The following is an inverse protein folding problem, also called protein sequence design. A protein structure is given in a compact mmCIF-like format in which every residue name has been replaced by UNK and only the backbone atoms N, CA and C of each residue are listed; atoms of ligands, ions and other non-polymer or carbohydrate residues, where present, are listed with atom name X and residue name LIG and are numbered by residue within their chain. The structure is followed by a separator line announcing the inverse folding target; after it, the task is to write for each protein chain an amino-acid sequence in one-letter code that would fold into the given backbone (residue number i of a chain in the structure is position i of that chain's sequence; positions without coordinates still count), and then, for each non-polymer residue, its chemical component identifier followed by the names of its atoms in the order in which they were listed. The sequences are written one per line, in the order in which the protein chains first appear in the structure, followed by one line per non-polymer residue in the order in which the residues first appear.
data_IF_188728986529
#
_entry.id   IF_188728986529
#
_cell.length_a   1.000
_cell.length_b   1.000
_cell.length_c   1.000
_cell.angle_alpha   90.00
_cell.angle_beta   90.00
_cell.angle_gamma   90.00
#
_symmetry.space_group_name_H-M   'P 1'
#
loop_
_entity.id
_entity.type
_entity.pdbx_description
1 polymer ?
#
# COMPACT_ATOMS: atom_id res chain seq x y z
N UNK A 1 28.97 -10.43 33.08
CA UNK A 1 28.87 -10.69 31.82
C UNK A 1 27.71 -9.61 31.37
N UNK A 2 28.49 -9.60 29.59
CA UNK A 2 27.97 -8.91 29.17
C UNK A 2 26.85 -8.71 28.31
N UNK A 3 26.43 -7.05 28.17
CA UNK A 3 25.53 -6.32 27.55
C UNK A 3 25.17 -6.95 26.66
N UNK A 4 23.55 -6.76 25.93
CA UNK A 4 22.98 -6.85 24.85
C UNK A 4 21.93 -5.36 24.89
N UNK A 5 21.91 -4.19 24.08
CA UNK A 5 21.11 -3.18 23.76
C UNK A 5 20.07 -3.88 22.82
N UNK A 6 18.78 -3.74 22.74
CA UNK A 6 18.04 -3.41 21.93
C UNK A 6 16.69 -2.25 22.34
N UNK A 7 17.16 -1.37 20.81
CA UNK A 7 16.01 0.19 21.04
C UNK A 7 14.86 -0.08 20.33
N UNK A 8 13.82 0.85 21.29
CA UNK A 8 12.89 0.87 20.13
C UNK A 8 12.01 0.67 19.19
N UNK A 9 11.16 0.67 19.22
CA UNK A 9 10.35 1.35 18.14
C UNK A 9 8.59 1.11 18.35
N UNK A 10 8.42 2.47 19.15
CA UNK A 10 6.77 2.88 19.57
C UNK A 10 6.17 2.89 18.21
N UNK A 11 5.53 1.51 18.00
CA UNK A 11 4.16 1.97 16.90
C UNK A 11 3.06 2.37 17.79
N UNK A 12 3.04 3.31 17.76
CA UNK A 12 1.94 4.43 18.26
C UNK A 12 1.67 4.70 16.53
N UNK A 13 0.84 4.25 15.93
CA UNK A 13 0.10 5.34 15.01
C UNK A 13 -1.69 4.54 14.96
N UNK A 14 -2.28 4.52 16.04
CA UNK A 14 -3.42 4.88 15.80
C UNK A 14 -3.64 6.50 15.77
N UNK A 15 -3.56 6.51 13.93
CA UNK A 15 -4.11 7.60 14.08
C UNK A 15 -5.51 7.63 13.36
N UNK A 16 -6.80 7.88 14.36
CA UNK A 16 -8.13 7.67 14.19
C UNK A 16 -7.80 9.83 13.74
N UNK A 17 -7.65 10.36 12.37
CA UNK A 17 -7.83 11.26 11.98
C UNK A 17 -8.56 10.92 10.54
N UNK A 18 -9.48 11.74 10.13
CA UNK A 18 -10.37 11.57 8.71
C UNK A 18 -9.36 12.94 8.24
N UNK A 19 -8.47 12.01 7.65
CA UNK A 19 -7.20 11.98 6.20
C UNK A 19 -7.48 12.19 5.14
N UNK A 20 -7.91 13.04 4.27
CA UNK A 20 -8.14 13.33 3.12
C UNK A 20 -6.67 12.70 2.47
N UNK A 21 -7.12 11.75 2.10
CA UNK A 21 -5.72 10.51 1.59
C UNK A 21 -5.23 11.53 0.41
N UNK A 22 -3.55 12.38 0.18
CA UNK A 22 -3.16 13.06 -0.77
C UNK A 22 -3.56 12.26 -2.14
N UNK A 23 -3.86 13.16 -3.20
CA UNK A 23 -4.06 12.04 -4.57
C UNK A 23 -2.21 11.92 -4.76
N UNK A 24 -1.36 11.88 -4.26
CA UNK A 24 0.59 11.72 -4.02
C UNK A 24 0.19 10.02 -3.46
N UNK A 25 -0.37 10.15 -2.37
CA UNK A 25 -0.18 8.99 -1.38
C UNK A 25 -1.17 7.94 -1.69
N UNK A 26 -2.24 8.17 -2.16
CA UNK A 26 -3.03 7.28 -3.19
C UNK A 26 -2.04 6.86 -4.57
N UNK A 27 -2.05 7.49 -5.51
CA UNK A 27 -0.97 6.83 -6.63
C UNK A 27 0.28 5.99 -5.69
N UNK A 28 0.56 6.33 -4.55
CA UNK A 28 2.20 6.00 -4.12
C UNK A 28 0.74 4.41 -3.50
N UNK A 29 0.27 4.25 -3.04
CA UNK A 29 -0.69 2.95 -3.00
C UNK A 29 -0.85 2.19 -4.00
N UNK A 30 -1.33 2.94 -5.01
CA UNK A 30 -1.94 1.98 -6.01
C UNK A 30 -0.66 1.14 -6.93
N UNK A 31 0.59 1.71 -6.73
CA UNK A 31 1.74 1.26 -7.59
C UNK A 31 2.31 0.10 -6.29
N UNK A 32 2.05 0.67 -5.06
CA UNK A 32 2.82 -1.03 -4.04
C UNK A 32 1.97 -1.95 -4.68
N UNK A 33 0.68 -1.64 -4.34
CA UNK A 33 -0.54 -3.06 -4.72
C UNK A 33 -0.60 -3.33 -5.96
N UNK A 34 0.04 -2.77 -7.80
CA UNK A 34 0.35 -2.88 -8.53
C UNK A 34 1.42 -3.87 -8.41
N UNK A 35 2.61 -3.46 -8.13
CA UNK A 35 4.05 -4.13 -7.37
C UNK A 35 3.46 -5.85 -6.73
N UNK A 36 2.94 -5.56 -5.86
CA UNK A 36 2.16 -6.95 -5.19
C UNK A 36 1.83 -8.03 -6.08
N UNK A 37 0.68 -7.48 -6.85
CA UNK A 37 -0.17 -8.28 -7.85
C UNK A 37 0.93 -8.81 -8.63
N UNK A 38 1.65 -8.00 -9.37
CA UNK A 38 3.14 -8.52 -10.23
C UNK A 38 3.77 -9.25 -9.53
N UNK A 39 4.27 -9.80 -8.29
CA UNK A 39 5.26 -10.58 -7.68
C UNK A 39 4.43 -11.50 -6.92
N UNK A 40 3.21 -11.39 -6.97
CA UNK A 40 2.23 -12.66 -6.99
C UNK A 40 2.77 -13.86 -8.05
N UNK A 41 2.10 -12.98 -9.13
CA UNK A 41 2.05 -13.91 -10.41
C UNK A 41 3.60 -14.58 -10.53
N UNK A 42 4.47 -14.12 -9.67
CA UNK A 42 5.56 -14.44 -9.99
C UNK A 42 6.13 -14.38 -11.39
N UNK A 43 5.86 -13.86 -12.12
CA UNK A 43 6.51 -14.04 -13.64
C UNK A 43 5.43 -14.62 -14.45
N UNK A 44 4.12 -14.56 -14.44
CA UNK A 44 2.92 -15.31 -14.96
C UNK A 44 2.39 -14.15 -15.96
N UNK A 45 1.36 -14.62 -16.77
CA UNK A 45 0.90 -13.86 -17.50
C UNK A 45 -0.25 -12.49 -17.11
N UNK A 46 0.17 -11.56 -17.68
CA UNK A 46 0.15 -10.66 -17.34
C UNK A 46 0.58 -9.21 -17.80
N UNK A 47 -0.36 -7.80 -18.28
CA UNK A 47 0.94 -6.56 -18.20
C UNK A 47 1.30 -5.62 -17.38
N UNK A 48 1.43 -4.68 -17.46
CA UNK A 48 1.79 -3.43 -16.19
C UNK A 48 0.59 -2.72 -16.28
N UNK A 49 0.00 -2.39 -17.25
CA UNK A 49 -1.23 -1.83 -17.21
C UNK A 49 -2.54 -2.58 -16.44
N UNK A 50 -2.62 -3.48 -16.79
CA UNK A 50 -3.63 -4.75 -16.11
C UNK A 50 -3.60 -4.70 -14.84
N UNK A 51 -2.46 -4.76 -13.60
CA UNK A 51 -1.96 -4.87 -13.00
C UNK A 51 -2.07 -3.08 -12.38
N UNK A 52 -2.23 -2.22 -13.07
CA UNK A 52 -2.11 -0.92 -12.33
C UNK A 52 -3.59 -0.48 -11.93
N UNK A 53 -4.44 -1.02 -13.12
CA UNK A 53 -5.94 -0.80 -13.30
C UNK A 53 -6.85 -1.79 -12.38
N UNK A 54 -5.94 -2.84 -11.92
CA UNK A 54 -6.81 -4.14 -10.50
C UNK A 54 -6.38 -3.33 -9.11
N UNK A 55 -5.22 -2.48 -9.23
CA UNK A 55 -4.61 -2.03 -8.17
C UNK A 55 -5.48 -0.50 -7.91
N UNK A 56 -5.85 0.29 -9.05
CA UNK A 56 -6.88 1.46 -8.53
C UNK A 56 -7.95 1.00 -8.45
N UNK A 57 -8.66 0.19 -8.57
CA UNK A 57 -10.38 -0.72 -8.50
C UNK A 57 -9.79 -1.09 -7.25
N UNK A 58 -9.24 -1.48 -6.60
CA UNK A 58 -9.45 -2.11 -5.16
C UNK A 58 -8.86 -0.90 -4.35
N UNK A 59 -7.89 0.49 -4.31
CA UNK A 59 -7.92 1.14 -3.62
C UNK A 59 -9.00 2.42 -3.41
N UNK A 60 -9.51 2.15 -4.68
CA UNK A 60 -10.85 3.16 -4.68
C UNK A 60 -11.90 2.30 -4.18
N UNK A 61 -12.50 1.05 -4.07
CA UNK A 61 -13.10 0.48 -2.83
C UNK A 61 -12.48 0.80 -1.72
N UNK A 62 -11.45 0.88 -1.56
CA UNK A 62 -11.08 1.01 -0.15
C UNK A 62 -11.04 2.46 0.89
N UNK A 63 -10.83 3.57 0.06
CA UNK A 63 -11.33 4.58 0.08
C UNK A 63 -12.84 5.27 -0.09
N UNK A 64 -13.61 4.26 -0.43
CA UNK A 64 -14.86 5.12 -0.46
C UNK A 64 -15.36 6.10 -1.84
N UNK A 65 -13.79 6.49 -2.57
CA UNK A 65 -13.80 7.51 -3.68
C UNK A 65 -15.24 7.56 -4.55
N UNK A 66 -16.31 7.40 -4.38
CA UNK A 66 -17.39 7.44 -5.45
C UNK A 66 -16.81 8.45 -6.31
N UNK A 67 -16.51 8.71 -7.44
CA UNK A 67 -16.18 9.94 -8.23
C UNK A 67 -17.73 11.12 -8.54
#
# INVERSE_FOLDING_TARGET
MAITKSVKSAQNHQATAGVSVSVEQQYHEIRNKAEEIFRKRNGGPGDQLSDWLKAESAIKEQHHIYA
#
